data_IF_474999011180
#
_entry.id   IF_474999011180
#
_cell.length_a   1.000
_cell.length_b   1.000
_cell.length_c   1.000
_cell.angle_alpha   90.00
_cell.angle_beta   90.00
_cell.angle_gamma   90.00
#
_symmetry.space_group_name_H-M   'P 1'
#
loop_
_entity.id
_entity.type
_entity.pdbx_description
1 polymer ?
#
# COMPACT_ATOMS: atom_id res chain seq x y z
N UNK A 1 -0.95 36.02 5.13
CA UNK A 1 -0.19 35.13 4.69
C UNK A 1 -0.08 34.04 5.87
N UNK A 2 1.04 34.35 6.79
CA UNK A 2 1.71 33.81 7.75
C UNK A 2 0.66 33.21 8.99
N UNK A 3 -0.52 33.59 9.58
CA UNK A 3 -1.30 33.42 10.15
C UNK A 3 -2.47 32.15 9.77
N UNK A 4 -2.73 31.93 8.17
CA UNK A 4 -3.20 30.84 7.61
C UNK A 4 -1.97 29.91 7.70
N UNK A 5 -1.13 29.84 7.34
CA UNK A 5 0.16 28.59 6.73
C UNK A 5 0.46 28.36 8.38
N UNK A 6 0.56 29.04 9.11
CA UNK A 6 1.12 28.62 11.20
C UNK A 6 -0.40 28.25 11.46
N UNK A 7 -1.77 27.80 11.29
CA UNK A 7 -2.73 27.30 11.42
C UNK A 7 -2.49 25.81 11.51
N UNK A 8 -2.50 24.73 12.38
CA UNK A 8 -2.70 23.35 11.63
C UNK A 8 -3.98 22.78 10.55
N UNK A 9 -5.19 23.92 10.78
CA UNK A 9 -5.47 23.13 9.76
C UNK A 9 -5.42 23.88 8.12
N UNK A 10 -4.37 24.05 8.25
CA UNK A 10 -4.15 24.69 6.94
C UNK A 10 -3.92 23.04 5.71
N UNK A 11 -2.89 22.09 6.60
CA UNK A 11 -2.08 21.06 6.11
C UNK A 11 -3.70 20.01 5.85
N UNK A 12 -4.13 20.19 6.74
CA UNK A 12 -5.64 19.28 7.14
C UNK A 12 -6.40 19.51 5.99
N UNK A 13 -7.19 20.89 5.86
CA UNK A 13 -7.65 21.59 5.03
C UNK A 13 -7.23 21.05 3.30
N UNK A 14 -6.31 21.62 3.32
CA UNK A 14 -5.00 21.35 1.83
C UNK A 14 -5.47 19.84 1.22
N UNK A 15 -5.40 19.02 2.34
CA UNK A 15 -4.89 17.48 1.85
C UNK A 15 -6.35 17.48 1.15
N UNK A 16 -7.31 17.74 2.58
CA UNK A 16 -8.89 16.72 2.25
C UNK A 16 -9.69 17.65 0.79
N UNK A 17 -9.05 19.08 0.50
CA UNK A 17 -9.85 19.70 -0.49
C UNK A 17 -9.03 18.92 -1.73
N UNK A 18 -7.60 19.00 -2.29
CA UNK A 18 -6.83 18.54 -3.10
C UNK A 18 -7.64 16.94 -3.76
N UNK A 19 -7.54 16.10 -2.46
CA UNK A 19 -8.19 14.80 -1.99
C UNK A 19 -9.42 14.76 -2.90
N UNK A 20 -10.18 15.84 -2.49
CA UNK A 20 -11.18 15.68 -2.85
C UNK A 20 -11.59 15.86 -4.24
N UNK A 21 -10.88 17.13 -5.00
CA UNK A 21 -11.12 17.33 -6.42
C UNK A 21 -10.09 16.51 -7.37
N UNK A 22 -9.09 15.54 -6.65
CA UNK A 22 -8.49 14.68 -7.37
C UNK A 22 -9.26 13.45 -7.87
N UNK A 23 -10.08 12.98 -6.20
CA UNK A 23 -11.16 11.99 -6.33
C UNK A 23 -12.56 12.41 -7.68
N UNK A 24 -12.84 13.49 -7.87
CA UNK A 24 -13.87 14.35 -8.55
C UNK A 24 -13.19 13.81 -10.18
N UNK A 25 -12.19 14.52 -9.93
CA UNK A 25 -11.62 14.19 -11.80
C UNK A 25 -11.66 12.51 -12.24
N UNK A 26 -10.60 11.83 -10.97
CA UNK A 26 -10.57 10.41 -11.61
C UNK A 26 -12.26 9.65 -11.71
N UNK A 27 -12.83 10.41 -10.92
CA UNK A 27 -14.84 9.56 -11.06
C UNK A 27 -15.05 10.09 -12.49
N UNK A 28 -14.61 11.24 -12.96
CA UNK A 28 -15.00 11.81 -14.28
C UNK A 28 -14.79 11.49 -15.64
N UNK A 29 -13.43 11.13 -15.52
CA UNK A 29 -12.30 10.52 -16.39
C UNK A 29 -11.90 8.93 -16.48
N UNK A 30 -12.95 8.46 -15.20
CA UNK A 30 -12.50 6.67 -15.16
C UNK A 30 -11.00 5.84 -15.67
N UNK A 31 -10.25 7.02 -15.46
CA UNK A 31 -8.48 6.52 -15.72
C UNK A 31 -8.06 5.88 -14.44
N UNK A 32 -7.28 4.75 -14.81
CA UNK A 32 -6.68 4.06 -13.59
C UNK A 32 -5.19 4.72 -13.36
N UNK A 33 -4.38 5.00 -14.20
CA UNK A 33 -3.47 6.07 -14.24
C UNK A 33 -3.58 7.50 -12.81
N UNK A 34 -5.33 8.04 -13.37
CA UNK A 34 -5.12 9.37 -12.57
C UNK A 34 -6.01 8.33 -10.67
N UNK A 35 -4.89 7.90 -10.16
CA UNK A 35 -4.77 7.75 -8.65
C UNK A 35 -4.87 8.66 -8.10
N UNK A 36 -6.47 8.83 -7.43
CA UNK A 36 -6.74 10.13 -6.24
C UNK A 36 -5.15 10.13 -5.57
N UNK A 37 -4.59 9.27 -4.56
CA UNK A 37 -3.77 9.31 -4.15
C UNK A 37 -2.44 10.13 -4.33
N UNK A 38 -1.61 9.44 -5.56
CA UNK A 38 -1.06 9.79 -6.55
C UNK A 38 -0.94 11.39 -6.90
N UNK A 39 -2.21 11.69 -7.45
CA UNK A 39 -2.46 13.25 -8.12
C UNK A 39 -2.34 13.83 -6.84
N UNK A 40 -3.34 13.81 -5.82
CA UNK A 40 -3.37 14.31 -4.32
C UNK A 40 -1.49 14.35 -3.80
N UNK A 41 -0.55 13.65 -3.79
CA UNK A 41 0.93 14.15 -3.36
C UNK A 41 1.22 14.86 -4.28
N UNK A 42 1.31 14.51 -5.31
CA UNK A 42 2.10 15.56 -6.69
C UNK A 42 1.26 16.76 -6.81
N UNK A 43 0.34 16.79 -6.28
CA UNK A 43 -0.64 18.76 -6.34
C UNK A 43 0.18 19.27 -4.86
N UNK A 44 -0.31 18.44 -4.01
CA UNK A 44 0.28 18.97 -3.19
C UNK A 44 2.35 19.58 -2.78
N UNK A 45 2.71 18.41 -3.58
CA UNK A 45 4.37 18.83 -3.04
C UNK A 45 4.28 19.98 -4.47
N UNK A 46 3.95 20.27 -5.42
CA UNK A 46 3.99 21.25 -6.22
C UNK A 46 3.20 22.45 -5.78
N UNK A 47 2.22 22.68 -5.04
CA UNK A 47 2.07 23.69 -4.17
C UNK A 47 2.87 23.91 -3.31
N UNK A 48 3.76 23.21 -2.34
CA UNK A 48 4.44 23.02 -1.81
C UNK A 48 5.55 24.13 -1.76
N UNK A 49 6.10 23.32 -3.25
CA UNK A 49 7.28 24.13 -3.71
C UNK A 49 7.44 25.55 -4.20
N UNK A 50 6.12 25.73 -5.18
CA UNK A 50 5.79 27.05 -6.01
C UNK A 50 5.61 27.79 -5.17
N UNK A 51 4.74 27.57 -3.80
CA UNK A 51 5.10 28.93 -2.54
C UNK A 51 5.79 28.66 -1.56
N UNK A 52 6.96 28.06 -2.14
CA UNK A 52 8.00 27.91 -1.00
C UNK A 52 7.61 27.66 0.44
N UNK A 53 6.43 26.67 0.68
CA UNK A 53 5.79 26.32 2.05
C UNK A 53 6.66 24.96 2.61
N UNK A 54 7.57 25.39 4.00
CA UNK A 54 7.61 24.41 4.30
C UNK A 54 7.12 22.99 4.91
N UNK A 55 7.51 21.70 4.43
CA UNK A 55 7.04 20.52 4.92
C UNK A 55 6.45 20.53 6.37
N UNK A 56 7.02 21.35 6.85
CA UNK A 56 6.54 21.04 8.46
C UNK A 56 5.52 21.65 8.68
N UNK A 57 5.28 23.32 8.39
CA UNK A 57 4.06 23.92 8.09
C UNK A 57 2.75 22.98 8.01
N UNK A 58 3.26 22.41 6.71
CA UNK A 58 1.76 21.12 6.25
C UNK A 58 1.72 20.30 6.73
N UNK A 59 2.84 19.62 7.48
CA UNK A 59 2.43 18.16 8.34
C UNK A 59 2.27 18.48 9.50
N UNK A 60 2.01 19.24 9.89
CA UNK A 60 1.56 20.11 11.20
C UNK A 60 -0.16 19.70 11.13
N UNK A 61 -0.68 20.05 10.07
CA UNK A 61 -2.02 19.66 9.87
C UNK A 61 -2.19 18.36 9.46
N UNK A 62 -1.33 17.52 8.44
CA UNK A 62 -0.91 16.14 8.41
C UNK A 62 -0.98 15.57 9.31
N UNK A 63 -0.22 15.34 10.52
CA UNK A 63 -0.66 14.88 11.98
C UNK A 63 -1.85 14.22 12.47
N UNK A 64 -3.15 15.38 12.06
CA UNK A 64 -4.53 14.76 12.35
C UNK A 64 -4.74 13.71 11.24
N UNK A 65 -4.24 13.44 10.28
CA UNK A 65 -4.50 12.42 9.47
C UNK A 65 -4.34 11.05 9.89
N UNK A 66 -2.71 11.64 10.14
CA UNK A 66 -1.86 10.39 10.56
C UNK A 66 -2.52 10.03 12.03
N UNK A 67 -2.75 10.99 12.63
CA UNK A 67 -3.28 9.60 14.09
C UNK A 67 -4.83 8.97 13.81
N UNK A 68 -5.04 9.37 12.80
CA UNK A 68 -6.31 8.14 12.42
C UNK A 68 -6.05 6.94 11.38
N UNK A 69 -4.67 6.80 11.41
CA UNK A 69 -4.40 5.68 10.69
C UNK A 69 -4.16 4.81 11.93
N UNK A 70 -4.35 4.55 13.18
CA UNK A 70 -4.11 3.51 14.40
C UNK A 70 -6.10 3.41 13.80
N UNK A 71 -6.65 3.91 14.47
CA UNK A 71 -7.94 3.73 14.46
C UNK A 71 -8.62 3.01 13.08
N UNK A 72 -7.78 3.50 11.94
CA UNK A 72 -8.51 2.82 10.58
C UNK A 72 -7.78 1.51 10.48
N UNK A 73 -6.31 1.34 11.18
CA UNK A 73 -5.81 0.33 11.13
C UNK A 73 -6.59 -1.09 11.79
N UNK A 74 -7.29 -0.79 13.27
CA UNK A 74 -7.80 -1.56 14.17
C UNK A 74 -8.98 -1.81 13.40
N UNK A 75 -9.99 -0.96 12.03
CA UNK A 75 -11.01 -1.46 11.64
C UNK A 75 -10.76 -1.85 10.73
N UNK A 76 -9.56 -2.13 10.15
CA UNK A 76 -9.34 -3.20 9.05
C UNK A 76 -9.88 -4.83 9.77
N UNK A 77 -10.10 -5.19 10.76
CA UNK A 77 -10.16 -6.39 11.28
C UNK A 77 -12.09 -6.48 11.20
N UNK A 78 -12.74 -5.39 11.18
CA UNK A 78 -14.12 -5.50 10.58
C UNK A 78 -14.39 -6.25 9.74
N UNK A 79 -13.59 -6.05 8.18
CA UNK A 79 -14.12 -7.14 7.23
C UNK A 79 -13.68 -8.29 7.05
N UNK A 80 -12.79 -8.34 8.07
CA UNK A 80 -12.36 -9.81 8.17
C UNK A 80 -13.44 -10.57 9.35
N UNK A 81 -13.98 -9.98 10.37
CA UNK A 81 -15.03 -10.50 11.33
C UNK A 81 -15.82 -10.69 10.59
N UNK A 82 -16.52 -9.91 9.55
CA UNK A 82 -17.83 -9.72 8.95
C UNK A 82 -17.56 -11.31 7.85
N UNK A 83 -16.62 -11.38 7.09
CA UNK A 83 -16.40 -12.37 6.15
C UNK A 83 -15.52 -13.23 6.27
N UNK A 84 -15.77 -13.80 7.67
CA UNK A 84 -14.85 -14.92 8.34
C UNK A 84 -15.68 -16.52 7.67
N UNK A 85 -16.96 -16.20 7.55
CA UNK A 85 -17.56 -17.33 7.02
C UNK A 85 -16.95 -18.24 5.09
N UNK A 86 -16.77 -16.84 4.68
CA UNK A 86 -16.01 -16.66 3.09
C UNK A 86 -14.34 -16.96 3.82
N UNK A 87 -14.01 -16.05 4.55
CA UNK A 87 -12.67 -16.79 4.61
C UNK A 87 -12.22 -18.48 4.80
N UNK A 88 -13.66 -19.19 5.89
CA UNK A 88 -13.36 -20.56 5.98
C UNK A 88 -13.54 -21.15 5.12
N UNK A 89 -14.46 -20.87 3.85
CA UNK A 89 -15.27 -21.92 3.16
C UNK A 89 -13.54 -21.77 1.66
N UNK A 90 -13.04 -20.49 2.00
CA UNK A 90 -11.99 -20.75 0.74
C UNK A 90 -10.28 -20.59 1.36
N UNK A 91 -10.48 -20.99 2.51
CA UNK A 91 -8.97 -20.79 3.47
C UNK A 91 -7.81 -21.07 2.97
N UNK A 92 -8.14 -22.45 2.02
CA UNK A 92 -6.76 -23.29 1.43
C UNK A 92 -6.48 -22.60 0.32
N UNK A 93 -7.13 -21.89 -0.27
CA UNK A 93 -6.97 -20.97 -1.45
C UNK A 93 -6.31 -19.75 -1.13
N UNK A 94 -7.19 -19.05 0.00
CA UNK A 94 -6.06 -17.59 0.19
C UNK A 94 -5.02 -18.13 0.41
N UNK A 95 -4.81 -18.79 1.84
CA UNK A 95 -3.23 -19.43 1.91
C UNK A 95 -2.49 -19.15 1.17
N UNK A 96 -2.62 -20.60 0.61
CA UNK A 96 -1.61 -20.87 -1.02
C UNK A 96 -1.50 -19.54 -2.13
N UNK A 97 -2.41 -18.30 -2.25
CA UNK A 97 -2.75 -17.47 -2.83
C UNK A 97 -1.08 -16.61 -1.83
N UNK A 98 -1.50 -16.62 -0.88
CA UNK A 98 -0.79 -15.82 -0.03
C UNK A 98 0.72 -15.92 0.23
N UNK A 99 1.07 -16.90 0.69
CA UNK A 99 2.40 -17.94 0.75
C UNK A 99 2.88 -18.11 -0.87
N UNK A 100 1.98 -17.58 -2.17
CA UNK A 100 3.08 -17.91 -3.09
C UNK A 100 3.43 -17.01 -3.27
N UNK A 101 2.40 -15.46 -2.99
CA UNK A 101 2.65 -13.94 -3.45
C UNK A 101 3.95 -13.66 -2.30
N UNK A 102 4.23 -14.09 -1.04
CA UNK A 102 4.97 -13.57 -0.24
C UNK A 102 6.54 -14.06 -0.78
N UNK A 103 6.34 -15.32 -1.07
CA UNK A 103 7.42 -16.26 -1.55
C UNK A 103 8.14 -15.33 -2.59
N UNK A 104 7.46 -15.34 -3.73
CA UNK A 104 7.60 -14.03 -5.33
C UNK A 104 7.97 -13.10 -5.06
N UNK A 105 7.13 -12.16 -3.71
CA UNK A 105 7.74 -11.00 -3.15
C UNK A 105 9.11 -11.18 -2.56
N UNK A 106 9.32 -12.35 -1.68
CA UNK A 106 10.80 -12.26 -1.19
C UNK A 106 11.99 -12.37 -2.44
N UNK A 107 11.54 -13.58 -3.17
CA UNK A 107 12.71 -13.67 -4.46
C UNK A 107 12.88 -12.56 -5.36
N UNK A 108 12.02 -11.89 -5.43
CA UNK A 108 12.05 -10.42 -6.28
C UNK A 108 12.54 -9.75 -5.80
N UNK A 109 12.76 -9.59 -4.31
CA UNK A 109 13.56 -8.35 -3.64
C UNK A 109 15.22 -8.79 -3.66
N UNK A 110 15.05 -10.48 -3.14
CA UNK A 110 16.87 -11.15 -2.84
C UNK A 110 17.17 -10.80 -4.33
N UNK A 111 16.52 -11.17 -5.75
CA UNK A 111 16.88 -10.87 -7.21
C UNK A 111 17.70 -9.30 -7.47
N UNK A 112 16.64 -8.33 -6.83
CA UNK A 112 17.08 -6.72 -6.89
C UNK A 112 18.31 -6.44 -5.86
N UNK A 113 18.26 -7.42 -4.79
CA UNK A 113 19.28 -7.23 -3.77
C UNK A 113 20.47 -7.65 -4.42
N UNK A 114 21.04 -8.62 -5.25
CA UNK A 114 21.58 -9.03 -6.07
C UNK A 114 22.34 -7.97 -7.05
N UNK A 115 21.29 -8.14 -8.38
CA UNK A 115 21.68 -7.45 -9.35
C UNK A 115 22.03 -5.93 -9.15
N UNK A 116 21.58 -4.81 -8.16
CA UNK A 116 21.50 -3.70 -8.09
C UNK A 116 22.53 -3.95 -6.68
N UNK A 117 23.33 -4.67 -6.09
CA UNK A 117 24.07 -4.79 -5.16
C UNK A 117 23.50 -3.71 -3.85
N UNK A 118 22.56 -3.99 -3.59
CA UNK A 118 21.51 -3.30 -1.99
C UNK A 118 22.55 -3.62 -1.17
N UNK A 119 22.60 -2.92 0.10
CA UNK A 119 22.96 -3.40 1.60
C UNK A 119 21.86 -3.83 2.34
N UNK A 120 21.72 -4.15 3.49
CA UNK A 120 21.31 -4.25 4.88
C UNK A 120 20.15 -3.30 4.68
N UNK A 121 20.48 -2.07 4.71
CA UNK A 121 19.33 -1.23 5.15
C UNK A 121 18.26 -1.22 4.02
N UNK A 122 18.73 -1.26 2.91
CA UNK A 122 18.09 -0.84 1.82
C UNK A 122 16.93 -2.25 1.47
N UNK A 123 17.34 -3.98 1.96
CA UNK A 123 16.84 -4.39 1.83
C UNK A 123 15.59 -4.59 3.00
N UNK A 124 16.18 -4.20 4.00
CA UNK A 124 15.24 -4.05 4.92
C UNK A 124 14.01 -2.94 4.55
N UNK A 125 14.77 -2.01 4.42
CA UNK A 125 13.14 -1.05 3.33
C UNK A 125 12.04 -1.35 2.13
N UNK A 126 13.03 -2.61 1.52
CA UNK A 126 12.28 -3.14 0.55
C UNK A 126 10.93 -4.23 1.29
N UNK A 127 11.24 -5.03 2.04
CA UNK A 127 11.10 -6.31 2.63
C UNK A 127 9.09 -5.96 2.85
N UNK A 128 8.69 -4.83 3.42
CA UNK A 128 7.11 -4.47 3.45
C UNK A 128 6.77 -3.75 2.72
N UNK A 129 7.53 -3.78 1.43
CA UNK A 129 6.34 -2.68 0.45
C UNK A 129 5.05 -3.38 -0.06
N UNK A 130 4.81 -4.32 0.21
CA UNK A 130 3.27 -5.17 -0.32
C UNK A 130 2.38 -4.99 0.82
N UNK A 131 2.54 -4.20 1.61
CA UNK A 131 1.53 -4.32 2.90
C UNK A 131 0.91 -2.86 3.25
N UNK A 132 0.32 -2.32 4.11
CA UNK A 132 -0.22 -1.17 4.28
C UNK A 132 0.67 -0.64 4.72
N UNK A 133 0.54 0.75 4.59
CA UNK A 133 1.92 2.17 4.91
C UNK A 133 2.06 1.63 6.57
N UNK A 134 1.02 1.66 7.86
CA UNK A 134 1.39 1.81 8.83
C UNK A 134 2.18 0.35 9.19
N UNK A 135 1.73 -0.97 8.75
CA UNK A 135 2.47 -2.08 9.24
C UNK A 135 3.66 -1.89 8.02
N UNK A 136 4.02 -1.73 7.08
CA UNK A 136 5.39 -1.26 6.61
C UNK A 136 5.93 -0.31 7.17
N UNK A 137 5.96 0.47 7.71
CA UNK A 137 6.62 1.61 8.60
C UNK A 137 7.26 0.99 10.11
N UNK A 138 6.33 0.16 10.13
CA UNK A 138 6.41 -0.17 11.66
C UNK A 138 7.63 -1.23 11.74
N UNK A 139 7.49 -2.59 10.52
CA UNK A 139 8.46 -3.46 10.23
C UNK A 139 9.65 -2.94 9.47
N UNK A 140 9.71 -2.03 8.50
CA UNK A 140 11.12 -1.34 8.41
C UNK A 140 11.63 -0.62 9.62
N UNK A 141 10.77 -0.56 10.16
CA UNK A 141 11.99 0.14 11.53
C UNK A 141 12.04 -0.80 11.89
N UNK A 142 11.68 -1.95 12.86
CA UNK A 142 11.78 -3.19 13.64
C UNK A 142 12.77 -4.05 12.62
N UNK A 143 13.35 -3.56 11.42
CA UNK A 143 14.83 -4.54 10.68
C UNK A 143 15.46 -3.89 10.33
N UNK A 144 15.12 -2.38 10.91
CA UNK A 144 16.84 -1.01 10.69
C UNK A 144 16.64 -0.69 9.33
N UNK A 145 15.57 -0.32 8.55
CA UNK A 145 15.03 0.48 7.26
C UNK A 145 14.70 1.48 6.99
N UNK A 146 14.98 2.55 6.12
CA UNK A 146 14.32 3.28 6.08
C UNK A 146 12.99 3.72 5.91
N UNK A 147 12.22 4.39 7.03
CA UNK A 147 10.39 4.21 7.05
C UNK A 147 10.20 5.06 6.15
N UNK A 148 10.51 6.01 6.25
CA UNK A 148 10.45 7.18 5.27
C UNK A 148 9.82 7.07 3.63
N UNK A 149 11.48 5.97 2.97
CA UNK A 149 11.37 5.51 1.44
C UNK A 149 10.17 4.48 1.68
N UNK A 150 10.21 3.58 2.74
CA UNK A 150 9.45 2.32 2.64
C UNK A 150 7.87 2.70 2.31
N UNK A 151 7.73 3.69 2.86
CA UNK A 151 6.11 4.43 2.72
C UNK A 151 5.63 4.95 1.56
N UNK A 152 7.54 5.32 0.85
CA UNK A 152 7.25 6.07 -0.66
C UNK A 152 6.55 4.88 -1.88
N UNK A 153 7.51 3.58 -1.32
CA UNK A 153 7.68 2.46 -2.31
C UNK A 153 6.59 1.76 -2.08
N UNK A 154 5.84 1.63 -0.79
CA UNK A 154 4.35 1.40 -0.87
C UNK A 154 3.40 2.08 -1.96
N UNK A 155 2.95 3.12 -1.45
CA UNK A 155 2.24 3.62 -1.98
C UNK A 155 2.64 3.94 -3.56
N UNK A 156 3.56 3.69 -4.44
CA UNK A 156 4.28 3.05 -5.31
C UNK A 156 3.38 2.02 -5.76
N UNK A 157 4.25 1.33 -5.16
CA UNK A 157 3.80 -0.16 -5.11
C UNK A 157 2.21 -0.52 -5.36
N UNK A 158 1.63 0.01 -4.78
CA UNK A 158 -0.09 -0.05 -4.40
C UNK A 158 -0.92 0.42 -5.54
N UNK A 159 -0.14 1.64 -6.30
CA UNK A 159 -0.62 2.61 -7.46
C UNK A 159 -0.51 1.34 -8.53
N UNK A 160 1.09 1.22 -8.83
CA UNK A 160 1.05 0.21 -9.70
C UNK A 160 0.24 -0.63 -9.80
N UNK A 161 0.21 -1.71 -9.19
CA UNK A 161 -0.63 -2.94 -8.93
C UNK A 161 -1.95 -2.79 -8.95
N UNK A 162 -2.73 -1.75 -8.77
CA UNK A 162 -3.82 -1.37 -9.16
C UNK A 162 -4.20 -1.02 -10.38
N UNK A 163 -3.21 -0.26 -11.13
CA UNK A 163 -3.32 -0.08 -12.37
C UNK A 163 -2.82 -0.96 -13.91
N UNK A 164 -2.09 -1.89 -13.07
CA UNK A 164 -1.55 -2.39 -13.91
C UNK A 164 -2.19 -4.02 -13.87
N UNK A 165 -3.08 -4.16 -12.26
CA UNK A 165 -4.19 -5.67 -12.88
C UNK A 165 -5.24 -5.74 -13.89
N UNK A 166 -5.80 -4.74 -14.50
CA UNK A 166 -6.58 -4.91 -15.43
C UNK A 166 -6.03 -6.19 -16.68
N UNK A 167 -4.82 -4.88 -16.84
CA UNK A 167 -3.60 -5.52 -17.78
C UNK A 167 -3.18 -6.96 -17.50
N UNK A 168 -2.78 -6.95 -16.31
CA UNK A 168 -2.38 -8.59 -16.20
C UNK A 168 -3.26 -9.66 -16.32
N UNK A 169 -4.44 -9.45 -15.77
CA UNK A 169 -5.87 -10.04 -15.44
C UNK A 169 -5.99 -10.69 -16.99
N UNK A 170 -6.13 -9.29 -18.15
CA UNK A 170 -6.13 -9.87 -19.69
C UNK A 170 -5.54 -10.82 -19.81
N UNK A 171 -4.29 -10.15 -20.00
CA UNK A 171 -2.58 -11.33 -20.52
C UNK A 171 -2.49 -12.35 -19.96
N UNK A 172 -2.96 -12.46 -18.41
CA UNK A 172 -2.58 -13.90 -18.34
C UNK A 172 -4.16 -14.52 -18.37
N UNK A 173 -5.39 -13.65 -18.49
CA UNK A 173 -6.35 -14.74 -19.17
C UNK A 173 -7.09 -15.11 -17.45
N UNK A 174 -6.85 -14.23 -16.40
CA UNK A 174 -7.33 -14.60 -15.23
C UNK A 174 -9.14 -14.26 -15.25
N UNK A 175 -9.64 -15.29 -15.44
CA UNK A 175 -10.96 -14.49 -15.09
C UNK A 175 -11.75 -14.55 -13.83
N UNK A 176 -11.59 -15.21 -12.92
CA UNK A 176 -11.59 -16.00 -11.66
C UNK A 176 -11.65 -14.28 -10.52
N UNK A 177 -12.68 -14.15 -10.03
CA UNK A 177 -12.93 -12.82 -9.22
C UNK A 177 -12.54 -13.13 -8.34
N UNK A 178 -12.01 -14.47 -7.61
CA UNK A 178 -11.54 -14.81 -6.41
C UNK A 178 -10.12 -14.55 -6.17
N UNK A 179 -9.78 -14.77 -7.94
CA UNK A 179 -8.28 -15.41 -7.74
C UNK A 179 -7.52 -13.49 -7.75
N UNK A 180 -8.59 -13.05 -9.21
CA UNK A 180 -8.81 -11.29 -9.39
C UNK A 180 -8.34 -10.62 -7.97
N UNK A 181 -9.03 -10.82 -6.85
CA UNK A 181 -9.31 -10.34 -5.84
C UNK A 181 -8.23 -10.72 -4.75
N UNK A 182 -7.66 -12.02 -4.57
CA UNK A 182 -6.58 -12.00 -3.44
C UNK A 182 -5.41 -11.68 -3.88
N UNK A 183 -4.91 -11.64 -5.55
CA UNK A 183 -3.47 -11.44 -6.41
C UNK A 183 -3.89 -9.84 -6.07
N UNK A 184 -4.84 -8.76 -5.89
CA UNK A 184 -4.86 -7.91 -5.94
C UNK A 184 -4.60 -7.10 -4.19
N UNK A 185 -5.31 -7.61 -3.25
CA UNK A 185 -5.07 -7.75 -2.25
C UNK A 185 -3.48 -8.22 -1.59
N UNK A 186 -2.93 -9.16 -2.26
CA UNK A 186 -1.61 -9.36 -1.83
C UNK A 186 -0.99 -9.07 -2.27
N UNK A 187 -0.94 -8.10 -3.47
CA UNK A 187 0.44 -7.13 -4.27
C UNK A 187 0.07 -6.11 -4.35
N UNK A 188 -0.91 -5.90 -4.10
CA UNK A 188 -1.17 -3.77 -4.24
C UNK A 188 -1.62 -3.72 -3.13
N UNK A 189 -2.32 -4.12 -2.05
CA UNK A 189 -2.67 -3.27 -0.55
C UNK A 189 -3.97 -3.46 -0.69
N UNK A 190 -4.26 -2.23 0.48
CA UNK A 190 -5.17 -1.39 0.40
C UNK A 190 -5.56 0.09 -1.01
N UNK A 191 -4.70 -0.25 -1.93
CA UNK A 191 -4.87 0.49 -2.81
C UNK A 191 -5.38 -0.45 -3.79
N UNK A 192 -4.64 -1.22 -3.85
CA UNK A 192 -5.46 -2.65 -5.17
C UNK A 192 -6.85 -3.31 -4.55
N UNK A 193 -6.83 -3.15 -3.21
CA UNK A 193 -8.14 -3.45 -2.83
C UNK A 193 -9.03 -2.56 -3.14
N UNK A 194 -8.80 -1.48 -2.96
CA UNK A 194 -9.88 -0.05 -3.93
C UNK A 194 -10.01 -0.32 -5.19
N UNK A 195 -8.95 -0.77 -6.16
CA UNK A 195 -9.40 -1.31 -7.54
C UNK A 195 -10.03 -2.35 -7.42
N UNK A 196 -10.14 -3.34 -6.79
CA UNK A 196 -11.03 -4.76 -6.38
C UNK A 196 -12.17 -4.63 -6.04
N UNK A 197 -12.53 -3.58 -5.00
CA UNK A 197 -13.88 -2.71 -5.07
C UNK A 197 -14.53 -2.58 -6.70
N UNK A 198 -13.88 -1.39 -7.23
CA UNK A 198 -14.45 -0.97 -8.68
C UNK A 198 -14.52 -2.46 -9.43
N UNK A 199 -13.84 -3.32 -9.38
CA UNK A 199 -14.08 -4.61 -10.09
C UNK A 199 -15.43 -5.54 -10.16
N UNK A 200 -15.35 -5.11 -8.86
CA UNK A 200 -16.94 -6.09 -8.08
C UNK A 200 -16.83 -6.34 -7.07
N UNK A 201 -17.91 -6.77 -6.15
CA UNK A 201 -18.97 -7.10 -4.71
C UNK A 201 -17.34 -8.56 -4.41
N UNK A 202 -17.15 -9.06 -5.46
CA UNK A 202 -16.17 -10.60 -4.82
C UNK A 202 -15.17 -10.16 -4.74
N UNK A 203 -14.37 -9.58 -6.37
CA UNK A 203 -13.07 -9.39 -5.67
C UNK A 203 -12.04 -8.52 -4.25
N UNK A 204 -13.36 -7.80 -4.11
CA UNK A 204 -13.14 -6.30 -3.11
C UNK A 204 -13.14 -7.34 -1.89
N UNK A 205 -14.23 -7.97 -1.66
CA UNK A 205 -14.01 -9.09 -0.65
C UNK A 205 -12.81 -9.39 -0.22
N UNK A 206 -12.74 -10.49 -1.08
CA UNK A 206 -11.35 -11.18 -1.48
C UNK A 206 -10.12 -10.41 -1.55
N UNK A 207 -10.09 -9.16 -1.81
CA UNK A 207 -8.54 -8.50 -1.71
C UNK A 207 -8.55 -7.75 -0.23
N UNK A 208 -9.99 -7.66 0.54
CA UNK A 208 -9.46 -7.17 1.82
C UNK A 208 -9.18 -8.54 2.84
N UNK A 209 -10.11 -9.59 2.37
CA UNK A 209 -9.34 -11.09 3.07
C UNK A 209 -8.02 -10.90 2.98
N UNK A 210 -7.51 -11.13 2.39
CA UNK A 210 -5.99 -11.10 1.36
C UNK A 210 -4.97 -10.30 2.14
N UNK A 211 -5.20 -8.37 1.91
CA UNK A 211 -4.97 -7.33 2.69
C UNK A 211 -4.58 -7.77 4.27
N UNK A 212 -5.24 -8.39 4.59
CA UNK A 212 -5.26 -8.38 6.62
C UNK A 212 -4.47 -9.72 6.58
N UNK A 213 -4.67 -10.69 5.86
CA UNK A 213 -3.96 -12.18 6.15
C UNK A 213 -2.59 -12.13 5.54
N UNK A 214 -2.24 -11.37 4.15
CA UNK A 214 -0.75 -11.09 3.88
C UNK A 214 -0.16 -9.92 4.67
N UNK A 215 -0.77 -9.25 5.19
CA UNK A 215 0.07 -8.03 6.09
C UNK A 215 0.13 -8.72 7.70
N UNK A 216 -0.67 -9.99 8.25
CA UNK A 216 -0.20 -10.48 9.46
C UNK A 216 0.84 -11.47 9.19
N UNK A 217 0.90 -12.03 7.71
CA UNK A 217 2.41 -12.70 7.21
C UNK A 217 3.69 -12.55 7.04
N UNK A 218 3.09 -11.05 6.81
CA UNK A 218 4.66 -10.13 6.21
C UNK A 218 4.82 -10.24 7.32
N UNK A 219 4.29 -9.29 8.45
CA UNK A 219 4.69 -8.98 9.51
C UNK A 219 5.78 -10.43 10.51
N UNK A 220 5.27 -11.65 10.63
CA UNK A 220 5.83 -12.71 11.14
C UNK A 220 6.94 -12.97 9.94
N UNK A 221 6.93 -13.06 9.26
CA UNK A 221 7.95 -13.69 8.02
C UNK A 221 9.25 -12.82 7.31
N UNK A 222 9.09 -11.54 7.90
CA UNK A 222 9.76 -10.43 7.35
C UNK A 222 11.63 -10.87 8.15
N UNK A 223 11.77 -11.09 9.29
CA UNK A 223 12.78 -11.41 9.90
C UNK A 223 13.11 -12.01 9.14
N UNK A 224 12.82 -13.40 8.98
CA UNK A 224 13.34 -14.91 8.36
C UNK A 224 13.65 -14.15 6.94
N UNK A 225 12.82 -13.54 5.89
CA UNK A 225 12.97 -13.13 5.00
C UNK A 225 14.82 -12.23 5.06
N UNK A 226 14.68 -11.48 5.28
CA UNK A 226 16.14 -10.58 5.78
C UNK A 226 17.27 -11.70 6.36
N UNK A 227 17.37 -12.33 7.19
CA UNK A 227 18.20 -13.20 7.46
C UNK A 227 18.61 -14.37 5.96
N UNK A 228 17.60 -14.92 5.37
CA UNK A 228 17.64 -15.61 4.29
C UNK A 228 18.31 -14.66 3.62
N UNK A 229 18.00 -13.41 2.92
CA UNK A 229 18.53 -12.89 1.71
C UNK A 229 20.11 -12.28 2.40
N UNK A 230 20.46 -11.95 3.37
CA UNK A 230 21.65 -11.80 3.67
C UNK A 230 22.79 -12.73 3.37
N UNK A 231 22.23 -13.85 4.16
CA UNK A 231 23.08 -15.05 4.24
C UNK A 231 23.61 -15.85 2.53
N UNK A 232 22.66 -14.90 1.57
CA UNK A 232 22.43 -15.45 0.42
C UNK A 232 23.67 -14.81 -0.13
N UNK A 233 23.29 -13.62 0.15
CA UNK A 233 24.42 -12.28 -0.87
C UNK A 233 25.73 -12.02 0.01
N UNK A 234 25.82 -11.96 1.45
CA UNK A 234 26.83 -11.83 1.58
C UNK A 234 27.64 -12.96 2.37
#
# INVERSE_FOLDING_TARGET
>A
MEKVLINPLFGLVLTALVYTLTSMLQRKTQSDLLNPLLMASITIIAILIIFNIPYETFNAGGKFITALIGPATVALAIPLYQNIAILKKHWKVVLLSILAGVIAHALIIGILAFVLSLDSTMIATLIPKSVTTAIAADVAESLGGITTLTVSIVIITGIFGAAFAPIVNKLCKIKDPIAQGLALGTAAHAVGTSKAVEMGETQGIMSTLALVVTGIATVLLSPITQIIIEKILF
#
